data_IF_564144235120
#
_entry.id   IF_564144235120
#
_cell.length_a   1.000
_cell.length_b   1.000
_cell.length_c   1.000
_cell.angle_alpha   90.00
_cell.angle_beta   90.00
_cell.angle_gamma   90.00
#
_symmetry.space_group_name_H-M   'P 1'
#
loop_
_entity.id
_entity.type
_entity.pdbx_description
1 polymer ?
#
# COMPACT_ATOMS: atom_id res chain seq x y z
N UNK A 1 -23.00 22.20 -18.41
CA UNK A 1 -22.96 20.52 -18.93
C UNK A 1 -22.83 19.29 -18.16
N UNK A 2 -23.16 18.57 -17.93
CA UNK A 2 -22.64 17.39 -17.07
C UNK A 2 -20.85 16.87 -18.09
N UNK A 3 -20.25 16.94 -17.29
CA UNK A 3 -18.75 16.02 -17.84
C UNK A 3 -19.47 14.88 -18.08
N UNK A 4 -18.70 14.26 -19.30
CA UNK A 4 -18.89 13.01 -19.70
C UNK A 4 -17.72 12.17 -19.10
N UNK A 5 -18.04 10.92 -18.67
CA UNK A 5 -17.14 10.25 -18.63
C UNK A 5 -16.34 9.89 -18.77
N UNK A 6 -15.92 9.93 -20.57
CA UNK A 6 -14.58 10.15 -20.98
C UNK A 6 -13.47 11.33 -20.14
N UNK A 7 -14.50 12.38 -20.39
CA UNK A 7 -13.71 13.53 -20.20
C UNK A 7 -13.58 13.92 -18.40
N UNK A 8 -14.18 13.21 -17.53
CA UNK A 8 -13.64 13.15 -16.16
C UNK A 8 -12.28 12.16 -16.30
N UNK A 9 -12.04 10.68 -16.84
CA UNK A 9 -11.08 10.34 -17.23
C UNK A 9 -9.67 10.51 -17.96
N UNK A 10 -10.19 11.87 -18.62
CA UNK A 10 -8.82 12.30 -19.25
C UNK A 10 -8.73 13.36 -18.35
N UNK A 11 -9.41 14.20 -17.19
CA UNK A 11 -8.70 14.94 -16.52
C UNK A 11 -7.96 14.12 -15.74
N UNK A 12 -8.96 12.98 -14.89
CA UNK A 12 -8.00 12.35 -13.74
C UNK A 12 -6.50 11.82 -14.35
N UNK A 13 -6.61 11.09 -14.94
CA UNK A 13 -5.55 10.48 -15.92
C UNK A 13 -4.21 11.39 -15.65
N UNK A 14 -4.83 13.64 -16.69
CA UNK A 14 -3.85 13.82 -16.54
C UNK A 14 -3.29 14.45 -14.78
N UNK A 15 -4.35 14.67 -14.04
CA UNK A 15 -3.88 14.41 -12.81
C UNK A 15 -2.90 13.33 -11.93
N UNK A 16 -3.75 12.13 -12.29
CA UNK A 16 -2.87 10.78 -11.44
C UNK A 16 -1.41 11.03 -12.40
N UNK A 17 -1.18 10.59 -12.87
CA UNK A 17 -0.09 10.66 -14.16
C UNK A 17 0.72 11.77 -14.00
N UNK A 18 0.82 12.74 -14.24
CA UNK A 18 1.11 14.42 -14.23
C UNK A 18 1.59 14.25 -15.62
N UNK A 19 0.85 13.75 -16.65
CA UNK A 19 0.92 13.87 -18.05
C UNK A 19 0.15 13.91 -18.73
N UNK A 20 -0.11 13.92 -20.00
CA UNK A 20 -1.20 14.12 -20.90
C UNK A 20 -1.84 12.96 -21.53
N UNK A 21 -2.89 12.54 -21.35
CA UNK A 21 -3.31 11.04 -21.90
C UNK A 21 -2.86 10.51 -23.36
N UNK A 22 -2.85 9.54 -24.04
CA UNK A 22 -2.17 9.12 -24.89
C UNK A 22 -3.08 9.51 -26.04
N UNK A 23 -2.59 10.49 -27.00
CA UNK A 23 -3.06 10.47 -28.08
C UNK A 23 -4.31 9.32 -28.88
N UNK A 24 -4.97 9.48 -29.36
CA UNK A 24 -5.45 8.48 -29.72
C UNK A 24 -6.54 7.18 -29.35
N UNK A 25 -5.99 7.22 -27.96
CA UNK A 25 -6.75 6.26 -26.75
C UNK A 25 -8.07 5.85 -26.97
N UNK A 26 -8.59 5.10 -28.54
CA UNK A 26 -9.77 5.37 -28.98
C UNK A 26 -10.18 3.84 -29.17
N UNK A 27 -9.12 2.46 -28.62
CA UNK A 27 -9.77 1.36 -28.99
C UNK A 27 -10.01 1.15 -27.53
N UNK A 28 -10.48 -0.16 -27.37
CA UNK A 28 -11.36 -0.76 -26.29
C UNK A 28 -10.66 -0.91 -24.83
N UNK A 29 -9.15 -1.18 -24.78
CA UNK A 29 -8.37 -1.18 -23.76
C UNK A 29 -8.00 -0.04 -23.29
N UNK A 30 -7.97 1.36 -24.12
CA UNK A 30 -7.07 2.91 -24.30
C UNK A 30 -8.95 3.40 -23.33
N UNK A 31 -9.78 2.99 -23.95
CA UNK A 31 -11.20 3.21 -23.25
C UNK A 31 -11.55 2.67 -21.73
N UNK A 32 -11.28 1.22 -21.68
CA UNK A 32 -11.54 0.72 -20.52
C UNK A 32 -10.49 1.29 -19.18
N UNK A 33 -9.12 1.68 -19.83
CA UNK A 33 -8.22 2.33 -19.03
C UNK A 33 -8.57 3.69 -18.60
N UNK A 34 -8.76 4.97 -19.43
CA UNK A 34 -9.68 6.14 -19.15
C UNK A 34 -10.59 6.22 -18.28
N UNK A 35 -11.99 5.37 -18.70
CA UNK A 35 -13.37 5.94 -18.68
C UNK A 35 -13.59 4.89 -17.20
N UNK A 36 -12.99 3.47 -16.96
CA UNK A 36 -13.10 2.68 -15.72
C UNK A 36 -12.36 3.01 -14.78
N UNK A 37 -10.62 2.84 -15.17
CA UNK A 37 -9.77 2.94 -13.97
C UNK A 37 -9.56 4.64 -13.62
N UNK A 38 -9.76 5.67 -14.21
CA UNK A 38 -9.55 7.46 -14.23
C UNK A 38 -10.87 7.43 -13.83
N UNK A 39 -11.98 7.60 -14.78
CA UNK A 39 -13.16 8.26 -14.46
C UNK A 39 -13.63 7.80 -13.36
N UNK A 40 -13.70 6.41 -12.99
CA UNK A 40 -15.12 5.57 -11.98
C UNK A 40 -14.22 5.21 -11.10
N UNK A 41 -12.56 5.02 -11.09
CA UNK A 41 -12.33 4.50 -9.67
C UNK A 41 -11.23 5.63 -9.19
N UNK A 42 -10.58 6.15 -9.86
CA UNK A 42 -9.40 7.02 -9.30
C UNK A 42 -10.29 8.55 -8.58
N UNK A 43 -11.51 8.82 -9.12
CA UNK A 43 -12.34 9.75 -9.03
C UNK A 43 -12.94 9.89 -8.30
N UNK A 44 -12.78 8.59 -7.61
CA UNK A 44 -13.93 8.30 -6.37
C UNK A 44 -13.56 9.31 -4.88
N UNK A 45 -14.18 10.15 -4.08
CA UNK A 45 -13.64 11.00 -3.29
C UNK A 45 -13.20 9.74 -1.85
N UNK A 46 -13.83 8.99 -1.56
CA UNK A 46 -13.69 8.30 0.06
C UNK A 46 -12.59 7.99 -0.08
N UNK A 47 -11.46 7.63 -0.78
CA UNK A 47 -10.34 7.59 -0.44
C UNK A 47 -9.66 7.91 -0.90
N UNK A 48 -8.18 8.65 -0.44
CA UNK A 48 -7.90 9.99 -1.12
C UNK A 48 -6.70 9.70 -1.90
N UNK A 49 -6.61 10.28 -2.98
CA UNK A 49 -5.31 10.06 -4.16
C UNK A 49 -4.29 9.67 -3.65
N UNK A 50 -3.84 10.16 -2.48
CA UNK A 50 -2.67 9.68 -1.59
C UNK A 50 -2.94 7.88 -1.41
N UNK A 51 -3.68 8.08 -0.48
CA UNK A 51 -4.15 6.74 -0.45
C UNK A 51 -3.99 5.86 -1.02
N UNK A 52 -4.91 5.95 -2.59
CA UNK A 52 -5.18 5.33 -3.80
C UNK A 52 -3.49 4.55 -4.17
N UNK A 53 -2.52 5.52 -4.10
CA UNK A 53 -1.45 5.52 -4.53
C UNK A 53 -0.67 3.81 -4.02
N UNK A 54 -0.57 4.04 -2.46
CA UNK A 54 -0.06 3.41 -2.05
C UNK A 54 -0.33 1.41 -2.39
N UNK A 55 -2.28 1.81 -2.24
CA UNK A 55 -2.41 0.68 -3.28
C UNK A 55 -1.93 0.39 -4.06
N UNK A 56 -1.90 1.10 -5.03
CA UNK A 56 -1.78 0.97 -6.64
C UNK A 56 -0.07 0.42 -6.85
N UNK A 57 0.83 0.93 -6.45
CA UNK A 57 2.02 1.28 -6.42
C UNK A 57 2.40 -0.51 -5.55
N UNK A 58 1.90 -0.81 -4.91
CA UNK A 58 1.88 -2.57 -4.44
C UNK A 58 1.88 -2.96 -5.51
N UNK A 59 0.55 -2.75 -5.87
CA UNK A 59 -0.06 -3.81 -7.08
C UNK A 59 1.14 -3.80 -8.68
N UNK A 60 1.31 -2.81 -8.80
CA UNK A 60 2.45 -2.25 -10.16
C UNK A 60 3.57 -3.05 -9.91
N UNK A 61 4.09 -2.76 -8.28
CA UNK A 61 5.33 -3.82 -8.15
C UNK A 61 5.13 -4.91 -8.38
N UNK A 62 3.70 -5.70 -7.78
CA UNK A 62 3.83 -7.21 -7.72
C UNK A 62 3.17 -7.75 -9.10
N UNK A 63 2.96 -6.54 -10.20
CA UNK A 63 2.31 -7.58 -11.58
C UNK A 63 3.12 -7.79 -12.23
N UNK A 64 4.81 -7.43 -12.02
CA UNK A 64 6.21 -7.54 -12.73
C UNK A 64 6.13 -6.62 -14.17
N UNK A 65 5.17 -5.72 -14.16
CA UNK A 65 5.16 -4.73 -15.34
C UNK A 65 5.53 -3.60 -14.84
N UNK A 66 6.92 -3.44 -15.27
CA UNK A 66 7.88 -2.50 -15.80
C UNK A 66 7.45 -0.94 -15.52
N UNK A 67 6.63 -0.64 -16.90
CA UNK A 67 6.61 0.23 -17.20
C UNK A 67 5.13 0.70 -16.96
N UNK A 68 4.27 0.39 -16.08
CA UNK A 68 3.08 0.91 -14.91
C UNK A 68 3.78 1.10 -14.04
N UNK A 69 4.49 0.34 -13.62
CA UNK A 69 5.84 0.75 -12.26
C UNK A 69 6.53 2.15 -12.34
N UNK A 70 7.33 2.64 -13.52
CA UNK A 70 7.77 3.41 -13.38
C UNK A 70 6.81 4.59 -13.65
N UNK A 71 5.58 4.64 -14.28
CA UNK A 71 5.19 5.62 -14.75
C UNK A 71 4.03 6.11 -13.61
N UNK A 72 3.69 5.10 -12.33
CA UNK A 72 3.13 5.61 -11.36
C UNK A 72 4.55 6.11 -10.14
N UNK A 73 5.69 5.43 -10.04
CA UNK A 73 6.47 5.91 -8.86
C UNK A 73 7.11 7.56 -9.23
N UNK A 74 7.28 7.60 -11.17
CA UNK A 74 7.02 9.33 -11.64
C UNK A 74 6.31 9.86 -11.12
N UNK A 75 4.91 9.26 -11.00
CA UNK A 75 3.63 10.64 -10.95
C UNK A 75 3.58 10.86 -9.80
N UNK A 76 3.91 9.91 -8.70
CA UNK A 76 3.55 9.95 -7.05
C UNK A 76 4.51 10.98 -6.68
N UNK A 77 6.01 11.00 -7.18
CA UNK A 77 7.16 12.05 -6.51
C UNK A 77 6.96 12.89 -7.53
N UNK A 78 6.59 12.93 -8.45
CA UNK A 78 6.44 14.52 -9.57
C UNK A 78 4.84 15.39 -8.54
N UNK A 79 4.00 14.65 -8.42
CA UNK A 79 2.84 15.62 -7.81
C UNK A 79 3.05 15.61 -5.86
N UNK A 80 4.07 14.98 -5.59
CA UNK A 80 4.47 15.48 -4.07
C UNK A 80 3.12 14.77 -3.48
N UNK A 81 2.51 13.78 -4.37
CA UNK A 81 1.57 12.92 -3.06
C UNK A 81 2.31 12.01 -2.38
N UNK A 82 3.43 11.83 -2.80
CA UNK A 82 4.09 10.24 -1.86
C UNK A 82 5.77 11.19 -1.95
N UNK A 83 6.15 11.52 -0.73
CA UNK A 83 7.87 12.04 -0.49
C UNK A 83 8.97 10.79 -0.88
N UNK A 84 10.27 11.26 -1.53
CA UNK A 84 10.90 10.22 -1.57
C UNK A 84 10.97 9.38 -0.35
N UNK A 85 11.16 9.67 1.05
CA UNK A 85 11.23 9.26 1.85
C UNK A 85 10.18 8.26 2.50
N UNK A 86 8.94 8.67 2.06
CA UNK A 86 7.94 7.71 2.09
C UNK A 86 7.73 6.45 1.02
N UNK A 87 8.07 6.62 -0.34
CA UNK A 87 8.43 5.70 -1.23
C UNK A 87 9.09 5.13 -1.15
N UNK A 88 10.30 4.86 -0.48
CA UNK A 88 11.41 4.01 0.15
C UNK A 88 11.18 3.41 1.02
N UNK A 89 10.33 3.90 2.48
CA UNK A 89 10.11 2.89 3.35
C UNK A 89 8.55 2.19 2.71
N UNK A 90 8.05 2.90 1.96
CA UNK A 90 7.29 1.95 0.60
C UNK A 90 7.90 0.69 0.50
N UNK A 91 8.89 1.09 -0.29
CA UNK A 91 10.04 -0.31 -1.10
C UNK A 91 9.98 -1.25 0.15
N UNK A 92 10.28 -0.63 1.43
CA UNK A 92 10.87 -2.18 2.63
C UNK A 92 9.60 -2.64 3.03
N UNK A 93 8.84 -1.65 3.26
CA UNK A 93 7.37 -2.77 3.46
C UNK A 93 6.72 -3.61 3.10
N UNK A 94 6.86 -2.97 1.35
CA UNK A 94 6.33 -4.14 0.59
C UNK A 94 7.59 -5.43 0.23
N UNK A 95 8.92 -5.38 0.82
CA UNK A 95 9.96 -6.34 0.91
C UNK A 95 9.33 -7.44 1.59
N UNK A 96 9.06 -6.77 2.93
CA UNK A 96 8.74 -7.32 4.00
C UNK A 96 7.55 -8.71 3.32
N UNK A 97 6.32 -8.22 2.73
CA UNK A 97 5.10 -9.06 2.44
C UNK A 97 5.43 -9.23 0.72
N UNK A 98 6.05 -9.11 -0.25
CA UNK A 98 6.11 -8.90 -1.57
C UNK A 98 7.24 -10.21 -1.53
N UNK A 99 8.07 -9.56 -0.79
CA UNK A 99 9.90 -10.37 -1.19
C UNK A 99 10.53 -9.74 -1.74
N UNK A 100 12.16 -9.53 -1.26
CA UNK A 100 12.89 -8.79 -1.78
C UNK A 100 13.61 -8.75 -3.05
N UNK A 101 13.31 -9.61 -4.03
CA UNK A 101 13.50 -9.73 -5.36
C UNK A 101 12.93 -8.72 -6.36
N UNK A 102 11.36 -8.63 -5.91
CA UNK A 102 9.81 -7.94 -6.42
C UNK A 102 10.51 -6.35 -6.08
N UNK A 103 10.77 -5.92 -4.77
CA UNK A 103 11.12 -5.07 -3.64
C UNK A 103 12.58 -4.68 -4.35
N UNK A 104 13.50 -5.15 -5.04
CA UNK A 104 15.08 -5.01 -5.31
C UNK A 104 14.65 -4.33 -6.85
N UNK A 105 13.53 -4.70 -7.55
CA UNK A 105 13.10 -3.93 -9.02
C UNK A 105 12.25 -2.61 -8.50
N UNK A 106 11.31 -2.49 -7.50
CA UNK A 106 10.96 -1.59 -7.19
C UNK A 106 11.61 -0.60 -6.41
N UNK A 107 12.69 -0.86 -5.88
CA UNK A 107 13.85 -0.26 -5.26
C UNK A 107 14.91 0.78 -6.89
N UNK A 108 15.31 0.00 -7.86
CA UNK A 108 15.67 0.66 -8.73
C UNK A 108 14.88 1.43 -9.43
N UNK A 109 14.00 1.27 -10.14
CA UNK A 109 12.69 2.11 -9.84
C UNK A 109 13.13 3.67 -9.42
N UNK A 110 12.12 3.29 -8.48
CA UNK A 110 12.10 4.48 -7.48
C UNK A 110 13.74 5.06 -7.50
N UNK A 111 15.02 4.85 -7.53
CA UNK A 111 15.79 5.50 -7.84
C UNK A 111 16.14 6.16 -9.39
N UNK A 112 15.74 5.44 -10.09
CA UNK A 112 15.66 5.82 -11.79
C UNK A 112 14.43 7.20 -11.88
N UNK A 113 13.49 7.02 -11.52
CA UNK A 113 12.80 8.20 -11.54
C UNK A 113 12.88 9.17 -10.57
N UNK A 114 13.29 9.20 -9.49
CA UNK A 114 13.80 10.13 -8.86
C UNK A 114 15.29 10.85 -9.47
N UNK A 115 16.19 10.37 -9.98
CA UNK A 115 16.94 11.09 -10.26
C UNK A 115 17.05 11.62 -11.79
N UNK A 116 15.87 11.67 -12.79
CA UNK A 116 14.97 12.07 -13.71
C UNK A 116 14.60 12.74 -13.23
N UNK A 117 13.60 12.94 -12.43
CA UNK A 117 13.17 14.11 -11.98
C UNK A 117 13.64 15.43 -11.15
N UNK A 118 14.77 14.87 -10.17
CA UNK A 118 15.42 16.34 -9.81
C UNK A 118 16.48 16.82 -11.18
N UNK A 119 17.11 15.65 -12.31
CA UNK A 119 17.60 16.32 -13.59
C UNK A 119 16.43 17.77 -14.58
N UNK A 120 15.22 16.81 -14.33
CA UNK A 120 14.51 17.65 -14.58
C UNK A 120 14.37 19.11 -14.05
N UNK A 121 14.55 19.09 -12.73
CA UNK A 121 14.25 20.33 -11.94
C UNK A 121 15.24 21.08 -11.87
N UNK A 122 16.86 20.33 -12.56
CA UNK A 122 18.15 21.37 -12.64
C UNK A 122 18.41 21.00 -11.47
N UNK A 123 18.33 20.20 -10.52
CA UNK A 123 18.40 19.85 -8.90
C UNK A 123 19.50 18.39 -8.62
N UNK A 124 20.43 18.30 -7.55
CA UNK A 124 20.66 17.74 -7.38
C UNK A 124 19.76 16.45 -6.13
N UNK A 125 19.82 15.21 -6.54
CA UNK A 125 19.13 14.47 -5.08
C UNK A 125 19.44 14.84 -3.96
N UNK A 126 18.87 15.53 -2.86
CA UNK A 126 19.20 15.34 -1.89
C UNK A 126 19.46 14.13 -1.07
N UNK A 127 20.97 14.08 0.20
CA UNK A 127 21.57 13.44 0.46
C UNK A 127 20.11 12.17 0.85
N UNK A 128 19.71 10.81 1.39
CA UNK A 128 18.86 10.46 1.90
C UNK A 128 18.70 10.68 3.49
N UNK A 129 17.37 10.64 3.37
CA UNK A 129 17.22 11.10 5.19
C UNK A 129 17.38 9.88 5.95
N UNK A 130 17.95 10.74 7.40
CA UNK A 130 19.18 9.65 8.16
C UNK A 130 17.71 9.38 9.09
N UNK A 131 17.08 7.80 8.67
CA UNK A 131 15.96 7.37 9.56
C UNK A 131 16.82 6.65 10.98
N UNK A 132 18.10 6.29 11.26
CA UNK A 132 18.56 5.55 12.08
C UNK A 132 19.37 6.76 13.17
N UNK A 133 19.57 6.01 14.86
CA UNK A 133 18.88 4.73 14.74
C UNK A 133 17.77 4.44 14.66
N UNK A 134 17.27 3.52 14.39
CA UNK A 134 15.98 2.96 14.54
C UNK A 134 15.15 3.11 16.04
N UNK A 135 13.69 3.12 15.60
CA UNK A 135 13.53 3.25 17.35
C UNK A 135 13.55 2.16 17.88
N UNK A 136 13.64 0.86 17.35
CA UNK A 136 13.55 -0.69 18.34
C UNK A 136 15.01 -0.64 18.21
N UNK A 137 15.12 -0.77 19.63
CA UNK A 137 16.20 -1.69 20.85
C UNK A 137 17.41 -2.65 19.67
N UNK A 138 18.48 -2.38 19.75
CA UNK A 138 19.61 -3.43 18.94
C UNK A 138 19.78 -4.47 20.16
N UNK A 139 19.38 -4.95 21.20
CA UNK A 139 19.82 -6.29 21.72
C UNK A 139 18.30 -7.01 21.72
N UNK A 140 18.92 -8.19 21.04
CA UNK A 140 17.99 -9.12 20.35
C UNK A 140 16.44 -9.47 21.24
N UNK A 141 16.81 -9.61 22.59
CA UNK A 141 15.73 -9.95 23.38
C UNK A 141 15.15 -8.84 23.83
N UNK A 142 15.17 -7.76 23.70
CA UNK A 142 14.11 -6.45 24.04
C UNK A 142 13.39 -6.12 22.87
N UNK A 143 14.15 -6.43 21.30
CA UNK A 143 13.48 -6.62 20.19
C UNK A 143 12.53 -7.32 20.01
N UNK A 144 12.79 -8.33 20.33
CA UNK A 144 11.30 -9.82 20.74
C UNK A 144 10.75 -9.11 21.44
N UNK A 145 10.86 -8.64 22.93
CA UNK A 145 9.91 -8.39 23.35
C UNK A 145 9.29 -7.31 22.80
N UNK A 146 9.78 -6.43 22.74
CA UNK A 146 8.67 -4.94 21.73
C UNK A 146 8.20 -5.72 20.50
N UNK A 147 8.81 -6.18 20.24
CA UNK A 147 8.17 -7.20 19.09
C UNK A 147 6.93 -7.75 18.79
N UNK A 148 6.71 -8.19 20.57
CA UNK A 148 5.97 -9.10 21.22
C UNK A 148 4.30 -7.89 21.17
N UNK A 149 5.13 -7.06 21.95
CA UNK A 149 4.15 -5.77 22.23
C UNK A 149 3.31 -5.34 20.84
N UNK A 150 4.04 -4.87 20.15
CA UNK A 150 3.84 -4.21 18.54
C UNK A 150 3.29 -5.02 17.98
N UNK A 151 3.18 -6.41 17.92
CA UNK A 151 2.07 -7.71 16.99
C UNK A 151 1.38 -7.80 17.71
N UNK A 152 0.79 -7.61 19.26
CA UNK A 152 -0.34 -7.69 19.68
C UNK A 152 -1.13 -6.13 19.38
N UNK A 153 -0.69 -4.85 19.51
CA UNK A 153 -1.26 -3.83 19.27
C UNK A 153 -1.38 -3.61 17.69
N UNK A 154 -0.61 -4.18 17.17
CA UNK A 154 -1.10 -3.67 15.44
C UNK A 154 -1.62 -4.80 15.10
N UNK A 155 -1.74 -6.04 15.27
CA UNK A 155 -2.73 -6.96 15.38
C UNK A 155 -4.27 -6.81 15.88
N UNK A 156 -4.39 -6.01 16.83
CA UNK A 156 -5.37 -5.77 17.50
C UNK A 156 -5.86 -7.03 18.25
N UNK A 157 -5.01 -7.83 18.99
CA UNK A 157 -5.12 -9.07 19.36
C UNK A 157 -4.46 -9.33 20.88
N UNK A 158 -5.29 -10.46 21.40
CA UNK A 158 -4.28 -10.39 23.14
C UNK A 158 -3.02 -10.98 22.92
N UNK A 159 -2.93 -11.69 21.82
CA UNK A 159 -1.56 -12.67 22.00
C UNK A 159 -0.97 -12.70 20.97
N UNK A 160 0.50 -13.06 21.39
CA UNK A 160 1.39 -12.89 20.34
C UNK A 160 1.97 -14.70 19.70
N UNK A 161 2.88 -14.75 18.25
CA UNK A 161 2.70 -16.11 18.20
C UNK A 161 4.04 -16.59 18.94
N UNK A 162 4.19 -17.87 19.40
CA UNK A 162 5.51 -18.38 20.45
C UNK A 162 6.95 -18.37 19.91
N UNK A 163 7.68 -18.05 20.14
CA UNK A 163 8.85 -17.95 20.04
C UNK A 163 10.34 -19.11 19.58
N UNK A 164 9.48 -20.29 19.40
CA UNK A 164 9.39 -21.57 19.24
C UNK A 164 10.34 -21.39 18.00
N UNK A 165 10.48 -20.95 16.75
CA UNK A 165 11.39 -20.68 15.85
C UNK A 165 11.73 -19.43 15.53
N UNK A 166 13.43 -19.48 15.35
CA UNK A 166 14.34 -18.17 14.78
C UNK A 166 13.76 -17.57 12.93
N UNK A 167 12.83 -18.05 12.34
CA UNK A 167 12.56 -17.97 10.97
C UNK A 167 10.92 -17.23 11.07
N UNK A 168 10.13 -18.16 11.82
CA UNK A 168 8.55 -17.60 11.87
C UNK A 168 8.58 -17.20 12.79
N UNK A 169 8.15 -17.73 14.28
CA UNK A 169 7.28 -16.90 15.11
C UNK A 169 8.65 -15.66 16.22
N UNK A 170 9.49 -15.97 16.31
CA UNK A 170 10.55 -15.23 16.82
C UNK A 170 10.72 -14.21 15.44
N UNK A 171 11.41 -15.31 14.62
CA UNK A 171 11.64 -14.31 13.26
C UNK A 171 10.51 -12.81 13.11
N UNK A 172 8.98 -13.13 13.06
CA UNK A 172 8.36 -12.31 12.56
C UNK A 172 8.38 -11.27 13.59
N UNK A 173 8.29 -11.55 15.07
CA UNK A 173 8.17 -10.77 16.54
C UNK A 173 9.64 -9.98 16.31
N UNK A 174 11.02 -10.15 15.97
CA UNK A 174 12.05 -10.02 16.07
C UNK A 174 11.83 -8.83 14.74
N UNK A 175 11.72 -9.53 13.72
CA UNK A 175 11.85 -8.52 12.53
C UNK A 175 10.82 -7.59 12.02
N UNK A 176 9.41 -8.18 11.78
CA UNK A 176 8.52 -7.85 11.62
C UNK A 176 7.59 -6.47 11.87
N UNK A 177 7.50 -7.03 13.40
CA UNK A 177 6.92 -6.51 13.99
C UNK A 177 7.67 -5.44 15.28
N UNK A 178 9.33 -6.58 15.35
CA UNK A 178 9.98 -6.09 16.21
C UNK A 178 10.80 -4.84 15.54
N UNK A 179 10.47 -4.50 14.81
CA UNK A 179 11.47 -3.37 13.43
C UNK A 179 10.41 -2.65 12.22
N UNK A 180 10.17 -3.69 11.46
CA UNK A 180 9.61 -3.07 10.23
C UNK A 180 8.63 -2.38 10.18
N UNK A 181 7.12 -2.85 11.28
CA UNK A 181 6.20 -1.86 11.22
C UNK A 181 6.33 -0.61 12.34
N UNK A 182 7.79 -0.32 12.95
CA UNK A 182 7.90 0.48 14.06
C UNK A 182 8.93 1.42 13.08
N UNK A 183 9.69 1.44 11.70
CA UNK A 183 10.06 2.33 11.48
C UNK A 183 9.33 3.84 11.03
N UNK A 184 10.33 4.55 11.41
CA UNK A 184 9.67 6.22 10.67
C UNK A 184 9.70 5.99 9.30
N UNK A 185 8.86 7.50 9.04
CA UNK A 185 8.90 7.60 7.41
C UNK A 185 7.69 7.08 6.82
N UNK A 186 7.14 6.57 7.25
CA UNK A 186 5.82 5.97 6.62
C UNK A 186 4.80 5.59 7.68
N UNK A 187 3.92 6.03 8.04
CA UNK A 187 2.83 6.14 8.70
C UNK A 187 1.86 4.95 8.88
N UNK A 188 0.46 4.82 9.81
CA UNK A 188 0.21 3.09 10.07
C UNK A 188 -0.54 2.86 8.73
N UNK A 189 -1.62 4.21 8.75
CA UNK A 189 -2.35 4.00 7.40
C UNK A 189 -2.03 3.03 6.21
N UNK A 190 -0.79 3.84 5.71
CA UNK A 190 -0.11 3.46 4.30
C UNK A 190 0.60 2.06 4.35
N UNK A 191 1.11 1.73 6.12
CA UNK A 191 1.27 0.51 6.38
C UNK A 191 0.38 -0.61 6.17
N UNK A 192 -0.96 -0.23 6.53
CA UNK A 192 -2.69 -1.37 6.18
C UNK A 192 -2.83 -1.44 4.96
N UNK A 193 -2.43 0.13 4.01
CA UNK A 193 -3.03 -0.06 3.02
C UNK A 193 -2.13 -1.39 1.94
N UNK A 194 -0.34 -0.62 2.44
CA UNK A 194 0.01 -1.54 1.34
C UNK A 194 0.08 -2.90 1.76
N UNK A 195 -0.07 -3.56 2.60
CA UNK A 195 0.04 -4.71 3.51
C UNK A 195 -1.13 -5.47 2.84
N UNK A 196 -2.42 -4.94 3.29
CA UNK A 196 -4.04 -5.52 2.75
C UNK A 196 -3.71 -6.00 1.07
N UNK A 197 -2.86 -5.32 0.58
CA UNK A 197 -3.10 -5.17 -0.89
C UNK A 197 -1.80 -5.97 -1.19
N UNK A 198 -0.87 -6.18 -0.66
CA UNK A 198 0.15 -7.48 -0.41
C UNK A 198 -0.27 -8.90 -0.35
N UNK A 199 -1.25 -9.03 0.83
CA UNK A 199 -1.77 -9.96 1.50
C UNK A 199 -2.89 -10.74 0.27
N UNK A 200 -3.71 -9.53 -0.15
CA UNK A 200 -4.83 -9.93 -1.28
C UNK A 200 -3.58 -10.37 -2.44
N UNK A 201 -3.13 -9.76 -2.63
CA UNK A 201 -2.31 -10.90 -3.89
C UNK A 201 -1.98 -11.66 -4.12
N UNK A 202 -1.44 -12.27 -3.06
CA UNK A 202 -0.45 -13.58 -2.49
C UNK A 202 -1.29 -14.83 -2.56
N UNK A 203 -2.73 -14.62 -1.94
CA UNK A 203 -3.66 -15.48 -1.87
C UNK A 203 -3.52 -15.96 -0.08
N UNK A 204 -2.90 -15.03 0.77
CA UNK A 204 -2.56 -15.66 1.94
C UNK A 204 -4.07 -15.42 2.66
N UNK A 205 -4.84 -16.55 2.75
CA UNK A 205 -5.92 -16.50 3.74
C UNK A 205 -5.89 -16.00 4.83
N UNK A 206 -4.68 -16.53 5.81
CA UNK A 206 -4.80 -16.19 7.53
C UNK A 206 -4.50 -14.51 7.28
N UNK A 207 -3.05 -14.16 6.35
CA UNK A 207 -2.32 -13.02 6.54
C UNK A 207 -3.92 -12.00 5.90
N UNK A 208 -4.57 -12.29 4.90
CA UNK A 208 -5.88 -11.34 4.88
C UNK A 208 -6.65 -10.87 5.89
N UNK A 209 -7.10 -12.10 6.42
CA UNK A 209 -8.34 -11.64 7.29
C UNK A 209 -7.66 -10.69 8.43
N UNK A 210 -6.31 -11.87 8.85
CA UNK A 210 -5.78 -10.67 10.15
C UNK A 210 -5.86 -9.41 10.25
N UNK A 211 -5.18 -8.77 8.28
CA UNK A 211 -4.66 -7.72 8.28
C UNK A 211 -5.63 -7.11 8.00
N UNK A 212 -6.87 -7.60 7.31
CA UNK A 212 -8.41 -6.62 7.25
C UNK A 212 -8.88 -6.53 8.51
N UNK A 213 -9.39 -7.22 9.37
CA UNK A 213 -9.26 -6.93 10.93
C UNK A 213 -9.07 -5.94 11.76
N UNK A 214 -6.94 -5.87 11.49
CA UNK A 214 -6.65 -4.98 12.35
C UNK A 214 -6.73 -4.03 11.93
N UNK A 215 -6.55 -3.48 10.55
CA UNK A 215 -6.81 -2.36 10.24
C UNK A 215 -8.24 -1.56 10.04
N UNK A 216 -8.90 -1.99 10.25
CA UNK A 216 -10.83 -2.23 10.53
C UNK A 216 -10.89 -1.40 12.41
N UNK A 217 -10.42 -3.06 13.05
CA UNK A 217 -10.15 -2.48 14.52
C UNK A 217 -9.79 -1.56 15.07
N UNK A 218 -8.45 -1.29 14.19
CA UNK A 218 -7.60 0.27 14.89
C UNK A 218 -8.55 1.14 14.76
N UNK A 219 -9.43 1.01 13.29
CA UNK A 219 -9.73 2.66 12.95
C UNK A 219 -8.67 3.21 11.72
N UNK A 220 -7.39 2.58 11.64
CA UNK A 220 -6.57 3.43 10.89
C UNK A 220 -7.02 3.65 9.29
N UNK A 221 -7.90 2.58 8.82
CA UNK A 221 -8.58 2.74 7.96
C UNK A 221 -10.53 2.29 7.80
N UNK A 222 -11.13 3.66 7.47
CA UNK A 222 -12.64 3.42 7.79
C UNK A 222 -13.25 2.14 6.82
N UNK A 223 -14.51 1.28 7.56
CA UNK A 223 -14.97 0.36 6.69
C UNK A 223 -15.12 1.19 5.02
N UNK A 224 -15.42 1.67 4.77
CA UNK A 224 -15.76 2.84 3.53
C UNK A 224 -14.56 2.85 2.71
N UNK A 225 -13.64 3.55 3.60
CA UNK A 225 -12.10 3.29 2.75
C UNK A 225 -11.05 1.86 2.51
N UNK A 226 -11.69 1.05 3.15
CA UNK A 226 -11.61 -0.75 3.00
C UNK A 226 -12.04 -1.08 1.55
N UNK A 227 -13.34 -0.68 1.79
CA UNK A 227 -13.95 -1.09 0.67
C UNK A 227 -13.43 -0.27 -1.06
N UNK A 228 -13.24 0.89 -0.46
CA UNK A 228 -12.10 1.81 -1.76
C UNK A 228 -10.88 0.70 -2.08
N UNK A 229 -10.44 0.54 -1.14
CA UNK A 229 -8.91 -0.36 -1.29
C UNK A 229 -9.41 -1.44 -2.16
N UNK A 230 -10.39 -2.20 -2.08
CA UNK A 230 -10.75 -3.34 -2.40
C UNK A 230 -11.25 -2.75 -4.37
N UNK A 231 -11.95 -1.98 -4.23
CA UNK A 231 -12.29 -1.31 -5.59
C UNK A 231 -10.81 -0.86 -6.50
N UNK A 232 -10.08 -0.46 -5.51
CA UNK A 232 -8.48 0.25 -6.31
C UNK A 232 -7.97 -1.16 -6.62
N UNK A 233 -7.56 -2.00 -5.58
CA UNK A 233 -7.02 -3.74 -5.84
C UNK A 233 -7.36 -3.96 -7.40
N UNK A 234 -8.98 -4.58 -7.52
CA UNK A 234 -9.38 -4.82 -8.45
C UNK A 234 -9.02 -4.31 -10.14
N UNK A 235 -8.98 -2.97 -9.69
CA UNK A 235 -8.35 -2.34 -10.76
C UNK A 235 -7.31 -2.54 -11.73
N UNK A 236 -6.07 -2.52 -10.83
CA UNK A 236 -4.82 -3.07 -10.81
C UNK A 236 -4.36 -4.84 -10.56
N UNK A 237 -5.21 -5.64 -9.83
CA UNK A 237 -4.64 -6.92 -9.65
C UNK A 237 -6.07 -7.70 -9.82
N UNK A 238 -6.95 -7.43 -10.82
CA UNK A 238 -8.27 -8.05 -11.09
C UNK A 238 -9.24 -8.40 -9.93
N UNK A 239 -10.86 -8.63 -10.75
CA UNK A 239 -11.80 -8.79 -9.81
C UNK A 239 -11.81 -10.17 -8.91
N UNK A 240 -11.41 -11.21 -9.68
CA UNK A 240 -11.77 -12.21 -9.39
C UNK A 240 -10.87 -12.31 -7.97
N UNK A 241 -9.60 -11.74 -7.53
CA UNK A 241 -8.72 -12.04 -6.23
C UNK A 241 -9.64 -10.46 -4.88
N UNK A 242 -9.95 -9.68 -5.91
CA UNK A 242 -10.93 -8.25 -5.29
C UNK A 242 -11.85 -9.00 -4.89
N UNK A 243 -12.92 -10.19 -5.35
CA UNK A 243 -13.96 -10.28 -4.99
C UNK A 243 -13.94 -11.53 -3.45
N UNK A 244 -12.79 -12.18 -3.37
CA UNK A 244 -12.23 -12.87 -2.38
C UNK A 244 -11.87 -11.75 -1.24
N UNK A 245 -11.18 -11.21 -1.24
CA UNK A 245 -10.71 -9.36 -0.75
C UNK A 245 -12.44 -9.03 -0.21
N UNK A 246 -13.17 -8.68 -0.91
CA UNK A 246 -14.92 -7.93 -0.19
C UNK A 246 -15.27 -9.09 0.59
N UNK A 247 -15.57 -10.12 -0.16
CA UNK A 247 -15.64 -10.90 1.31
C UNK A 247 -15.59 -11.20 2.71
N UNK A 248 -14.14 -11.25 2.95
CA UNK A 248 -13.00 -11.18 4.18
C UNK A 248 -13.16 -9.68 4.92
N UNK A 249 -13.40 -8.79 4.00
CA UNK A 249 -14.00 -7.29 4.29
C UNK A 249 -15.09 -7.75 4.98
N UNK A 250 -16.38 -7.91 4.31
CA UNK A 250 -17.78 -8.05 5.05
C UNK A 250 -18.06 -8.67 6.39
N UNK A 251 -17.12 -10.31 6.67
CA UNK A 251 -16.51 -10.77 7.41
C UNK A 251 -16.09 -10.27 8.67
N UNK A 252 -14.69 -9.32 8.55
CA UNK A 252 -13.97 -8.75 9.34
C UNK A 252 -15.30 -7.70 9.81
N UNK A 253 -15.78 -6.90 8.86
CA UNK A 253 -16.69 -5.58 9.73
C UNK A 253 -17.45 -6.29 10.36
N UNK A 254 -18.15 -7.31 10.11
CA UNK A 254 -18.96 -7.57 11.09
C UNK A 254 -18.53 -7.78 12.62
N UNK A 255 -17.64 -8.49 12.49
CA UNK A 255 -16.92 -8.64 13.70
C UNK A 255 -16.54 -7.85 14.30
N UNK A 256 -16.23 -6.46 13.57
CA UNK A 256 -15.58 -5.20 14.61
C UNK A 256 -17.04 -4.86 15.03
N UNK A 257 -17.92 -4.85 14.64
CA UNK A 257 -19.13 -4.38 15.21
C UNK A 257 -19.59 -5.31 16.01
N UNK A 258 -19.83 -6.14 15.95
CA UNK A 258 -20.51 -7.04 17.09
C UNK A 258 -19.31 -7.07 18.08
N UNK A 259 -18.34 -6.78 18.34
CA UNK A 259 -17.04 -6.59 19.38
C UNK A 259 -17.40 -5.81 20.08
N UNK A 260 -18.01 -4.83 19.29
CA UNK A 260 -17.97 -3.08 19.47
C UNK A 260 -19.74 -3.15 20.42
N UNK A 261 -20.44 -3.33 19.63
CA UNK A 261 -21.58 -3.51 20.49
C UNK A 261 -21.63 -4.46 21.97
N UNK A 262 -20.86 -5.23 21.99
CA UNK A 262 -20.67 -6.10 23.47
C UNK A 262 -19.67 -5.53 24.37
N UNK A 263 -18.90 -4.80 24.12
CA UNK A 263 -18.26 -3.70 24.91
C UNK A 263 -18.47 -1.92 25.13
N UNK A 264 -20.09 -1.86 24.65
CA UNK A 264 -20.25 -0.69 25.09
C UNK A 264 -21.66 -0.96 26.26
#
# INVERSE_FOLDING_TARGET
METTRRERGLRQYAEVMTVEPPEGANDAFASGLIDFVFAEVWSRPTLSRRDRRFVTLACVAAADAIAPLEQHVYAALRSGDITITEMRETVLHFAVYAGWPKASRFNIVVDQQWFALMAERGQQPPPAEELLPLVTESDPEQRLLGGESSFRDINCIPFAPPRDNPYTGAGILNFVFGEMWLRPGLGMKERRLITVACVAFQDAEIPIMSHVYAALKSGDVSFEEMDELALQFAAYYGCAKADYLHQVIGEQTQRVLAESEASG
#
